data_IF_459003190601
#
_entry.id   IF_459003190601
#
_cell.length_a   1.000
_cell.length_b   1.000
_cell.length_c   1.000
_cell.angle_alpha   90.00
_cell.angle_beta   90.00
_cell.angle_gamma   90.00
#
_symmetry.space_group_name_H-M   'P 1'
#
loop_
_entity.id
_entity.type
_entity.pdbx_description
1 polymer ?
#
# COMPACT_ATOMS: atom_id res chain seq x y z
N UNK A 1 13.87 -4.04 13.44
CA UNK A 1 13.42 -2.61 13.23
C UNK A 1 14.59 -1.76 13.68
N UNK A 2 15.32 -1.67 13.78
CA UNK A 2 16.63 -0.70 13.91
C UNK A 2 18.01 -0.93 12.73
N UNK A 3 17.95 -2.09 12.20
CA UNK A 3 18.50 -2.57 10.68
C UNK A 3 18.28 -1.90 9.55
N UNK A 4 16.65 -1.76 9.54
CA UNK A 4 17.01 -0.93 7.83
C UNK A 4 16.71 0.58 7.68
N UNK A 5 16.66 1.22 9.29
CA UNK A 5 16.80 2.45 8.48
C UNK A 5 15.37 3.04 8.35
N UNK A 6 14.72 2.30 8.05
CA UNK A 6 13.21 2.90 7.22
C UNK A 6 12.14 3.38 8.31
N UNK A 7 10.90 3.72 7.37
CA UNK A 7 9.99 4.36 8.46
C UNK A 7 8.99 3.15 8.19
N UNK A 8 8.97 2.85 9.21
CA UNK A 8 7.66 1.22 9.78
C UNK A 8 6.11 1.82 9.59
N UNK A 9 5.51 2.43 8.73
CA UNK A 9 3.79 2.35 8.91
C UNK A 9 2.88 1.18 9.46
N UNK A 10 2.37 1.01 10.37
CA UNK A 10 0.82 -0.02 10.47
C UNK A 10 0.12 0.66 10.08
N UNK A 11 -1.00 -0.05 9.09
CA UNK A 11 -2.31 0.69 8.76
C UNK A 11 -3.25 -0.82 8.89
N UNK A 12 -4.81 -0.13 9.39
CA UNK A 12 -5.99 -1.04 9.17
C UNK A 12 -6.51 -0.89 8.00
N UNK A 13 -7.80 -1.77 7.51
CA UNK A 13 -8.72 -1.05 6.57
C UNK A 13 -9.83 -0.28 7.28
N UNK A 14 -10.23 0.57 6.60
CA UNK A 14 -11.81 1.28 7.36
C UNK A 14 -12.64 0.58 6.38
N UNK A 15 -13.42 -0.29 6.88
CA UNK A 15 -14.25 -1.06 5.78
C UNK A 15 -15.34 -0.20 5.14
N UNK A 16 -15.96 0.57 5.69
CA UNK A 16 -16.69 1.61 4.87
C UNK A 16 -16.14 2.27 3.69
N UNK A 17 -15.05 2.91 3.67
CA UNK A 17 -14.43 3.96 2.73
C UNK A 17 -13.52 2.83 2.09
N UNK A 18 -13.03 1.19 2.39
CA UNK A 18 -11.97 0.53 2.09
C UNK A 18 -10.78 1.78 1.86
N UNK A 19 -10.60 2.11 2.56
CA UNK A 19 -8.97 2.98 2.68
C UNK A 19 -8.41 2.44 3.69
N UNK A 20 -6.91 2.43 3.36
CA UNK A 20 -5.72 1.79 4.55
C UNK A 20 -5.73 3.19 5.30
N UNK A 21 -5.72 3.02 6.43
CA UNK A 21 -5.48 3.81 7.56
C UNK A 21 -4.51 3.66 8.08
N UNK A 22 -3.53 4.52 8.73
CA UNK A 22 -2.11 4.60 9.31
C UNK A 22 -2.65 5.01 10.91
N UNK A 23 -2.64 3.52 11.74
CA UNK A 23 -3.03 3.73 13.11
C UNK A 23 -1.44 3.90 13.84
N UNK A 24 -0.52 3.13 13.35
CA UNK A 24 0.40 3.16 14.08
C UNK A 24 1.82 3.94 13.12
N UNK A 25 3.11 4.13 13.56
CA UNK A 25 4.10 4.40 12.98
C UNK A 25 5.21 4.91 13.53
N UNK A 26 6.29 3.80 13.44
CA UNK A 26 7.88 3.87 13.49
C UNK A 26 8.58 4.97 12.86
N UNK A 27 8.67 6.40 12.98
CA UNK A 27 9.20 6.65 12.09
C UNK A 27 11.30 6.86 12.39
N UNK A 28 12.04 7.08 11.08
CA UNK A 28 12.96 6.54 11.03
C UNK A 28 13.58 8.38 11.39
N UNK A 29 14.80 8.23 11.83
CA UNK A 29 15.57 9.61 11.71
C UNK A 29 16.37 10.15 10.71
N UNK A 30 16.14 9.77 9.57
CA UNK A 30 16.77 9.88 7.69
C UNK A 30 15.55 11.05 7.69
N UNK A 31 17.06 12.16 7.05
CA UNK A 31 16.53 13.42 6.46
C UNK A 31 15.11 13.64 5.48
N UNK A 32 15.38 12.36 4.78
CA UNK A 32 13.98 12.83 3.98
C UNK A 32 13.23 11.31 4.33
N UNK A 33 11.79 11.95 4.66
CA UNK A 33 10.64 11.34 5.45
C UNK A 33 9.60 11.86 4.51
N UNK A 34 8.44 10.57 4.26
CA UNK A 34 7.61 10.53 4.08
C UNK A 34 6.51 11.28 4.90
N UNK A 35 5.86 12.16 4.81
CA UNK A 35 4.95 12.42 5.72
C UNK A 35 3.60 11.82 5.48
N UNK A 36 3.20 10.35 6.17
CA UNK A 36 2.02 10.00 6.36
C UNK A 36 1.28 10.24 7.87
N UNK A 37 0.70 11.30 8.12
CA UNK A 37 0.35 11.29 9.49
C UNK A 37 -0.43 10.06 10.15
N UNK A 38 -0.53 9.51 11.37
CA UNK A 38 -1.54 8.24 11.94
C UNK A 38 -2.62 9.47 11.88
N UNK A 39 -3.77 8.86 11.34
CA UNK A 39 -5.17 8.97 10.81
C UNK A 39 -4.92 8.85 9.35
N UNK A 40 -4.09 9.09 8.36
CA UNK A 40 -3.94 9.56 6.96
C UNK A 40 -4.28 8.16 6.57
N UNK A 41 -4.58 8.62 4.83
CA UNK A 41 -5.65 7.70 4.39
C UNK A 41 -4.30 6.90 3.21
N UNK A 42 -3.99 5.94 3.14
CA UNK A 42 -3.32 5.40 1.98
C UNK A 42 -4.08 4.88 0.77
N UNK A 43 -3.50 4.96 -0.14
CA UNK A 43 -3.89 4.69 -1.45
C UNK A 43 -4.20 3.52 -1.21
N UNK A 44 -5.46 2.04 -2.34
CA UNK A 44 -5.06 1.20 -2.07
C UNK A 44 -4.55 0.55 -3.29
N UNK A 45 -4.21 1.01 -4.25
CA UNK A 45 -3.63 0.25 -5.48
C UNK A 45 -2.10 0.71 -5.64
N UNK A 46 -1.80 2.10 -4.91
CA UNK A 46 -0.57 2.76 -4.90
C UNK A 46 0.17 2.59 -3.47
N UNK A 47 -0.42 2.02 -2.69
CA UNK A 47 0.42 2.01 -1.80
C UNK A 47 0.74 0.70 -1.27
N UNK A 48 2.09 0.43 -0.12
CA UNK A 48 2.36 -1.25 0.41
C UNK A 48 1.11 -1.69 0.66
N UNK A 49 0.47 -0.72 1.80
CA UNK A 49 -0.76 -1.50 2.90
C UNK A 49 -1.47 -1.50 2.19
N UNK A 50 -1.87 -0.49 1.14
CA UNK A 50 -3.01 -1.03 0.02
C UNK A 50 -3.19 -2.18 -0.51
N UNK A 51 -1.92 -2.63 -1.15
CA UNK A 51 -1.84 -3.23 -1.97
C UNK A 51 -1.72 -4.86 -1.21
N UNK A 52 -1.12 -4.79 -0.03
CA UNK A 52 -1.22 -5.61 0.75
C UNK A 52 -2.74 -6.27 1.52
N UNK A 53 -3.54 -5.22 1.28
CA UNK A 53 -4.76 -5.51 1.66
C UNK A 53 -5.71 -6.09 0.49
N UNK A 54 -5.14 -5.23 -0.39
CA UNK A 54 -6.00 -6.13 -1.70
C UNK A 54 -5.82 -7.34 -2.20
N UNK A 55 -4.33 -7.59 -1.96
CA UNK A 55 -3.60 -9.50 -2.30
C UNK A 55 -4.44 -10.39 -1.30
N UNK A 56 -5.28 -9.70 -0.12
CA UNK A 56 -5.90 -11.01 0.46
C UNK A 56 -7.22 -10.89 -0.05
N UNK A 57 -7.84 -9.93 -0.76
CA UNK A 57 -9.38 -10.07 -0.87
C UNK A 57 -9.76 -10.86 -2.51
N UNK A 58 -10.79 -11.52 -2.88
CA UNK A 58 -11.23 -12.31 -3.48
C UNK A 58 -10.86 -11.58 -5.15
N UNK A 59 -10.70 -12.16 -6.37
CA UNK A 59 -10.55 -11.65 -7.92
C UNK A 59 -11.69 -10.40 -7.99
N UNK A 60 -12.71 -11.13 -7.50
CA UNK A 60 -14.59 -10.27 -7.74
C UNK A 60 -14.48 -9.23 -6.08
N UNK A 61 -13.79 -8.95 -5.31
CA UNK A 61 -14.01 -8.08 -4.81
C UNK A 61 -12.76 -7.10 -4.94
N UNK A 62 -11.51 -7.29 -5.09
CA UNK A 62 -10.38 -5.99 -5.64
C UNK A 62 -11.34 -5.62 -7.08
N UNK A 63 -11.76 -6.30 -7.96
CA UNK A 63 -12.46 -5.86 -8.98
C UNK A 63 -13.45 -4.77 -8.82
N UNK A 64 -14.70 -5.21 -7.87
CA UNK A 64 -15.73 -4.68 -7.29
C UNK A 64 -15.33 -3.01 -7.06
N UNK A 65 -13.46 -3.35 -6.03
CA UNK A 65 -13.29 -1.90 -5.41
C UNK A 65 -12.24 -1.21 -6.42
N UNK A 66 -11.72 -1.94 -7.72
CA UNK A 66 -11.36 -0.85 -8.68
C UNK A 66 -12.16 0.24 -9.92
N UNK A 67 -13.18 -0.69 -9.57
CA UNK A 67 -14.35 -0.13 -10.40
C UNK A 67 -14.96 1.30 -9.96
N UNK A 68 -15.28 1.13 -8.53
CA UNK A 68 -15.60 2.32 -7.51
C UNK A 68 -14.69 2.84 -7.22
N UNK A 69 -13.28 3.07 -7.10
CA UNK A 69 -12.30 4.06 -6.77
C UNK A 69 -11.23 4.51 -8.00
N UNK A 70 -10.94 3.23 -8.91
CA UNK A 70 -10.64 4.35 -10.57
C UNK A 70 -9.45 3.81 -9.88
N UNK A 71 -8.49 4.00 -10.78
CA UNK A 71 -6.64 3.60 -10.46
C UNK A 71 -5.99 5.31 -10.80
N UNK A 72 -6.19 5.85 -9.80
CA UNK A 72 -5.11 6.89 -10.27
C UNK A 72 -3.60 6.78 -10.33
N UNK A 73 -3.48 7.57 -11.65
CA UNK A 73 -1.74 8.16 -11.68
C UNK A 73 -1.45 8.74 -10.51
N UNK A 74 -0.90 8.64 -9.98
CA UNK A 74 -0.02 9.54 -8.65
C UNK A 74 1.55 10.01 -9.58
N UNK A 75 2.15 8.85 -9.89
CA UNK A 75 3.86 8.83 -10.69
C UNK A 75 3.13 7.76 -11.37
N UNK A 76 4.69 7.98 -12.48
CA UNK A 76 4.67 7.34 -13.98
C UNK A 76 5.03 5.57 -13.18
N UNK A 77 5.37 5.44 -12.08
CA UNK A 77 5.22 4.26 -11.82
C UNK A 77 4.04 3.37 -11.34
N UNK A 78 3.05 4.35 -10.96
CA UNK A 78 2.06 4.10 -10.77
C UNK A 78 1.25 2.78 -11.72
N UNK A 79 0.57 1.86 -11.12
CA UNK A 79 -0.08 0.60 -11.60
C UNK A 79 -1.77 0.84 -11.89
N UNK A 80 -1.60 1.94 -13.23
CA UNK A 80 -3.11 2.11 -13.87
C UNK A 80 -3.89 1.23 -14.03
N UNK A 81 -3.09 -0.18 -14.81
CA UNK A 81 -3.63 -1.10 -15.20
C UNK A 81 -4.44 -2.12 -14.70
N UNK A 82 -5.47 -2.71 -14.46
CA UNK A 82 -6.29 -3.35 -13.78
C UNK A 82 -5.34 -4.54 -14.29
N UNK A 83 -4.93 -5.60 -14.95
CA UNK A 83 -4.36 -7.06 -14.90
C UNK A 83 -3.01 -6.61 -14.53
N UNK A 84 -2.05 -5.52 -14.96
CA UNK A 84 -0.96 -5.43 -14.04
C UNK A 84 -1.22 -5.42 -12.35
N UNK A 85 -1.57 -4.40 -11.78
CA UNK A 85 -1.72 -4.31 -10.37
C UNK A 85 -2.93 -5.98 -9.95
N UNK A 86 -3.36 -6.59 -10.75
CA UNK A 86 -3.47 -8.10 -10.44
C UNK A 86 -2.47 -9.29 -10.30
N UNK A 87 -1.55 -8.89 -11.29
CA UNK A 87 -0.33 -9.49 -11.01
C UNK A 87 0.74 -9.45 -10.02
N UNK A 88 1.20 -8.14 -9.78
CA UNK A 88 1.27 -8.07 -8.39
C UNK A 88 0.67 -8.02 -7.07
N UNK A 89 -0.84 -8.19 -7.43
CA UNK A 89 -1.31 -8.34 -6.29
C UNK A 89 -1.25 -10.39 -5.99
N UNK A 90 -0.95 -10.59 -7.41
CA UNK A 90 -0.68 -12.30 -7.66
C UNK A 90 0.64 -12.59 -6.66
N UNK A 91 1.65 -11.82 -7.22
CA UNK A 91 3.03 -11.71 -6.42
C UNK A 91 3.20 -11.56 -5.06
N UNK A 92 2.40 -10.61 -4.69
CA UNK A 92 2.49 -9.89 -2.82
C UNK A 92 1.19 -11.43 -1.94
N UNK A 93 0.53 -11.55 -2.94
CA UNK A 93 0.19 -13.21 -2.17
C UNK A 93 1.13 -14.33 -1.81
N UNK A 94 1.90 -14.46 -2.99
CA UNK A 94 3.20 -15.36 -2.78
C UNK A 94 4.11 -15.07 -1.82
N UNK A 95 4.77 -13.98 -1.79
CA UNK A 95 5.91 -14.14 -1.41
C UNK A 95 5.61 -13.42 0.06
N UNK A 96 4.13 -12.92 0.74
CA UNK A 96 3.38 -12.87 1.36
C UNK A 96 4.09 -11.08 2.37
N UNK A 97 4.30 -10.41 1.68
CA UNK A 97 4.37 -8.48 1.80
C UNK A 97 4.64 -7.70 0.29
N UNK A 98 4.19 -6.62 0.54
CA UNK A 98 3.56 -5.47 -0.73
C UNK A 98 5.09 -4.47 -0.97
N UNK A 99 4.88 -4.23 -1.68
CA UNK A 99 5.82 -2.84 -2.28
C UNK A 99 5.37 -1.91 -2.75
N UNK A 100 5.26 -0.69 -2.20
CA UNK A 100 5.40 0.61 -3.00
C UNK A 100 6.57 0.85 -3.42
N UNK A 101 6.85 0.70 -4.91
CA UNK A 101 8.23 0.77 -5.56
C UNK A 101 7.42 2.48 -6.18
N UNK A 102 7.84 3.36 -5.79
CA UNK A 102 7.44 4.98 -6.51
C UNK A 102 6.10 4.96 -6.86
N UNK A 103 5.03 4.45 -6.43
CA UNK A 103 3.96 4.60 -6.98
C UNK A 103 2.82 5.57 -6.62
N UNK A 104 3.24 5.66 -5.23
CA UNK A 104 2.57 6.24 -4.73
C UNK A 104 3.16 8.08 -4.42
N UNK A 105 4.43 8.14 -4.35
CA UNK A 105 5.38 9.29 -4.40
C UNK A 105 6.61 8.94 -4.86
N UNK A 106 7.27 9.33 -5.93
CA UNK A 106 8.75 9.59 -5.86
C UNK A 106 9.99 9.52 -4.65
N UNK A 107 10.91 8.68 -5.37
CA UNK A 107 11.97 8.07 -4.11
C UNK A 107 10.99 7.90 -2.64
N UNK A 108 10.02 7.17 -2.87
CA UNK A 108 9.51 6.54 -1.99
C UNK A 108 9.36 4.59 -1.97
N UNK A 109 10.21 3.97 -2.00
CA UNK A 109 10.47 2.17 -2.17
C UNK A 109 10.15 1.94 -0.81
N UNK A 110 8.69 1.94 -0.32
CA UNK A 110 9.15 1.31 0.97
C UNK A 110 8.37 -0.61 0.81
N UNK A 111 8.91 -1.57 1.81
CA UNK A 111 8.66 -2.57 2.05
C UNK A 111 7.51 -2.38 2.95
N UNK A 112 6.56 -3.16 2.87
CA UNK A 112 5.42 -3.40 3.93
C UNK A 112 4.67 -4.45 3.85
N UNK A 113 5.22 -5.14 5.08
CA UNK A 113 4.85 -6.41 5.79
C UNK A 113 3.47 -5.98 6.60
N UNK A 114 2.11 -6.52 6.25
CA UNK A 114 1.03 -6.59 7.26
C UNK A 114 0.51 -7.53 7.58
N UNK A 115 1.00 -8.05 8.60
CA UNK A 115 0.00 -8.73 10.00
C UNK A 115 -1.30 -8.73 9.98
N UNK A 116 -1.81 -9.22 9.40
CA UNK A 116 -3.42 -9.69 9.81
C UNK A 116 -3.73 -10.27 10.84
N UNK A 117 -4.23 -10.41 12.02
CA UNK A 117 -4.33 -10.77 13.74
C UNK A 117 -5.97 -10.83 13.56
#
# INVERSE_FOLDING_TARGET
>A
MEESGETVNMAVLDQSDHEAIIIDQVQCTHLMRMSAPIGGKLPMHASGAGKAFLAQLSEEQVTKLLHRKGLHAYTHATLVSPVHLKEDLAQTRKRGYSFDDEEHALGATLPCSVYFR
#
